data_IF_948765427063
#
_entry.id   IF_948765427063
#
_cell.length_a   1.000
_cell.length_b   1.000
_cell.length_c   1.000
_cell.angle_alpha   90.00
_cell.angle_beta   90.00
_cell.angle_gamma   90.00
#
_symmetry.space_group_name_H-M   'P 1'
#
loop_
_entity.id
_entity.type
_entity.pdbx_description
1 polymer ?
#
# COMPACT_ATOMS: atom_id res chain seq x y z
N UNK A 1 30.86 -29.34 -20.68
CA UNK A 1 30.53 -27.94 -21.14
C UNK A 1 30.31 -27.25 -20.01
N UNK A 2 31.08 -26.00 -20.07
CA UNK A 2 31.61 -24.47 -19.55
C UNK A 2 30.45 -23.50 -19.58
N UNK A 3 29.34 -23.79 -19.26
CA UNK A 3 28.13 -22.28 -19.22
C UNK A 3 28.68 -21.36 -18.68
N UNK A 4 29.35 -20.58 -20.28
CA UNK A 4 28.73 -19.38 -20.08
C UNK A 4 28.17 -18.48 -19.63
N UNK A 5 28.12 -18.13 -18.41
CA UNK A 5 27.59 -17.18 -17.95
C UNK A 5 27.94 -15.68 -18.99
N UNK A 6 26.55 -15.76 -19.62
CA UNK A 6 26.75 -14.40 -20.95
C UNK A 6 27.12 -13.18 -20.42
N UNK A 7 28.38 -12.44 -20.16
CA UNK A 7 28.57 -11.03 -19.97
C UNK A 7 27.15 -10.35 -20.39
N UNK A 8 26.50 -10.08 -19.57
CA UNK A 8 25.44 -8.92 -19.58
C UNK A 8 26.10 -7.33 -20.09
N UNK A 9 26.72 -6.92 -20.85
CA UNK A 9 26.50 -5.60 -20.93
C UNK A 9 25.97 -4.74 -20.26
N UNK A 10 26.68 -4.02 -19.66
CA UNK A 10 25.82 -2.79 -18.33
C UNK A 10 25.87 -1.63 -18.84
N UNK A 11 25.03 -0.88 -18.93
CA UNK A 11 24.69 0.71 -19.27
C UNK A 11 24.81 1.64 -17.99
N UNK A 12 25.47 2.22 -17.52
CA UNK A 12 25.55 3.24 -16.35
C UNK A 12 25.25 4.85 -16.87
N UNK A 13 24.35 5.27 -16.53
CA UNK A 13 24.25 6.65 -16.16
C UNK A 13 24.17 7.36 -14.50
N UNK A 14 24.90 8.08 -14.58
CA UNK A 14 24.68 8.62 -13.29
C UNK A 14 25.02 10.11 -12.84
N UNK A 15 24.15 10.73 -12.13
CA UNK A 15 24.73 11.94 -12.10
C UNK A 15 25.05 12.37 -10.92
N UNK A 16 25.82 13.47 -10.86
CA UNK A 16 26.61 13.93 -9.64
C UNK A 16 25.61 14.88 -8.60
N UNK A 17 24.73 14.13 -8.13
CA UNK A 17 23.29 14.98 -7.59
C UNK A 17 24.43 14.91 -5.92
N UNK A 18 25.32 14.01 -5.44
CA UNK A 18 25.89 14.64 -3.95
C UNK A 18 26.83 15.79 -3.88
N UNK A 19 27.44 16.33 -4.52
CA UNK A 19 28.42 17.23 -4.41
C UNK A 19 28.07 19.09 -4.52
N UNK A 20 26.66 19.25 -5.06
CA UNK A 20 26.18 20.35 -5.07
C UNK A 20 24.58 20.44 -4.49
N UNK A 21 23.50 19.60 -4.47
CA UNK A 21 22.29 19.27 -4.87
C UNK A 21 21.96 19.65 -6.20
N UNK A 22 22.47 19.37 -7.63
CA UNK A 22 22.49 19.46 -8.77
C UNK A 22 22.31 18.10 -9.11
N UNK A 23 20.94 17.75 -9.60
CA UNK A 23 20.70 16.57 -10.39
C UNK A 23 21.14 16.87 -11.82
N UNK A 24 21.69 15.70 -12.69
CA UNK A 24 21.47 15.90 -13.96
C UNK A 24 19.99 15.65 -14.44
N UNK A 25 19.83 16.43 -14.92
CA UNK A 25 18.50 17.25 -15.16
C UNK A 25 17.90 16.64 -16.93
N UNK A 26 17.09 15.95 -17.14
CA UNK A 26 16.66 15.64 -18.33
C UNK A 26 15.22 16.02 -18.84
N UNK A 27 14.95 16.70 -19.65
CA UNK A 27 13.83 17.84 -19.53
C UNK A 27 13.83 18.01 -21.49
N UNK A 28 12.23 17.73 -21.56
CA UNK A 28 11.90 18.62 -23.12
C UNK A 28 12.09 19.69 -23.44
N UNK A 29 12.33 20.85 -24.39
CA UNK A 29 11.91 21.82 -24.63
C UNK A 29 10.74 22.76 -24.74
N UNK A 30 9.83 22.07 -25.39
CA UNK A 30 8.18 22.29 -24.90
C UNK A 30 6.79 21.49 -24.21
N UNK A 31 6.09 22.33 -24.22
CA UNK A 31 5.37 21.74 -22.71
C UNK A 31 4.82 20.53 -23.72
N UNK A 32 4.50 20.50 -24.60
CA UNK A 32 4.03 18.65 -25.16
C UNK A 32 5.29 17.73 -25.79
N UNK A 33 6.40 18.21 -26.07
CA UNK A 33 7.65 17.11 -25.94
C UNK A 33 7.37 16.29 -25.35
N UNK A 34 7.90 14.45 -26.02
CA UNK A 34 7.85 13.44 -25.77
C UNK A 34 6.56 12.45 -25.58
N UNK A 35 5.51 13.18 -26.01
CA UNK A 35 4.00 12.50 -25.79
C UNK A 35 4.33 10.93 -26.86
N UNK A 36 3.75 10.28 -26.09
CA UNK A 36 4.31 8.03 -26.31
C UNK A 36 5.64 8.18 -26.89
N UNK A 37 6.49 8.86 -26.22
CA UNK A 37 8.04 8.70 -26.48
C UNK A 37 8.10 8.04 -25.33
N UNK A 38 9.70 7.31 -25.25
CA UNK A 38 10.67 6.98 -24.13
C UNK A 38 11.78 7.88 -24.25
N UNK A 39 12.69 7.96 -23.30
CA UNK A 39 13.91 8.79 -23.45
C UNK A 39 14.96 7.02 -23.52
N UNK A 40 14.69 6.12 -23.30
CA UNK A 40 15.48 5.33 -23.39
C UNK A 40 13.97 3.94 -23.77
N UNK A 41 14.94 3.17 -24.69
CA UNK A 41 14.00 2.18 -25.23
C UNK A 41 15.28 0.59 -25.08
N UNK A 42 14.53 0.19 -24.36
CA UNK A 42 15.53 -1.50 -24.67
C UNK A 42 14.75 -2.59 -25.28
N UNK A 43 15.13 -3.10 -26.80
CA UNK A 43 14.51 -3.32 -27.89
C UNK A 43 14.77 -4.95 -26.97
N UNK A 44 13.76 -5.74 -27.85
CA UNK A 44 13.41 -7.12 -27.09
C UNK A 44 15.17 -8.16 -27.31
N UNK A 45 15.63 -8.17 -28.22
CA UNK A 45 16.50 -8.61 -28.37
C UNK A 45 17.95 -9.01 -27.41
N UNK A 46 17.88 -7.33 -26.67
CA UNK A 46 19.19 -6.80 -26.21
C UNK A 46 18.81 -7.79 -24.44
N UNK A 47 20.23 -8.29 -24.10
CA UNK A 47 20.09 -8.67 -22.69
C UNK A 47 21.01 -8.08 -22.30
N UNK A 48 20.53 -7.03 -21.48
CA UNK A 48 21.74 -6.19 -20.65
C UNK A 48 21.20 -6.12 -19.23
N UNK A 49 22.15 -4.73 -18.45
CA UNK A 49 21.91 -4.55 -17.10
C UNK A 49 22.07 -2.94 -17.39
N UNK A 50 20.29 -2.01 -17.23
CA UNK A 50 20.15 -0.44 -17.54
C UNK A 50 20.39 -0.12 -15.74
N UNK A 51 21.74 0.91 -15.75
CA UNK A 51 21.25 1.13 -14.00
C UNK A 51 21.27 3.00 -14.51
N UNK A 52 20.44 3.59 -13.41
CA UNK A 52 20.07 4.63 -13.70
C UNK A 52 20.22 5.78 -12.37
N UNK A 53 21.38 5.88 -11.62
CA UNK A 53 20.89 7.07 -10.86
C UNK A 53 21.36 8.54 -10.47
N UNK A 54 20.90 9.77 -9.63
CA UNK A 54 20.78 10.45 -9.23
C UNK A 54 20.64 11.85 -10.27
N UNK A 55 19.39 11.29 -10.96
CA UNK A 55 18.75 12.07 -12.10
C UNK A 55 17.61 12.39 -12.18
N UNK A 56 17.24 13.49 -12.47
CA UNK A 56 15.80 14.32 -12.60
C UNK A 56 14.94 14.32 -14.06
N UNK A 57 13.72 13.81 -14.14
CA UNK A 57 13.13 14.24 -15.34
C UNK A 57 12.05 15.14 -14.63
N UNK A 58 12.42 16.50 -16.01
CA UNK A 58 11.19 17.54 -15.83
C UNK A 58 10.99 18.00 -17.24
N UNK A 59 9.54 18.27 -17.14
CA UNK A 59 9.10 19.09 -18.21
C UNK A 59 9.27 18.11 -19.15
N UNK A 60 8.98 17.03 -18.71
CA UNK A 60 8.90 15.70 -20.41
C UNK A 60 7.41 14.65 -19.92
N UNK A 61 6.86 14.90 -21.31
CA UNK A 61 5.48 14.11 -21.32
C UNK A 61 5.09 12.52 -21.56
N UNK A 62 6.27 12.12 -21.96
CA UNK A 62 6.69 11.05 -22.52
C UNK A 62 6.95 10.32 -21.04
N UNK A 63 7.00 8.77 -21.53
CA UNK A 63 7.78 8.17 -20.58
C UNK A 63 9.30 8.00 -20.43
N UNK A 64 9.98 7.53 -19.31
CA UNK A 64 11.47 7.72 -18.99
C UNK A 64 12.11 6.05 -19.73
N UNK A 65 11.62 5.15 -19.58
CA UNK A 65 12.51 3.86 -19.97
C UNK A 65 11.22 2.96 -19.74
N UNK A 66 11.51 2.01 -21.30
CA UNK A 66 10.34 1.38 -21.73
C UNK A 66 11.38 -0.47 -21.78
N UNK A 67 11.13 -1.14 -21.92
CA UNK A 67 11.94 -2.48 -21.53
C UNK A 67 11.06 -3.29 -22.25
N UNK A 68 11.75 -4.07 -23.74
CA UNK A 68 10.84 -5.28 -24.03
C UNK A 68 11.91 -5.88 -23.70
N UNK A 69 13.07 -5.66 -23.94
CA UNK A 69 14.02 -7.20 -24.15
C UNK A 69 14.30 -7.92 -22.71
N UNK A 70 15.05 -9.16 -22.32
CA UNK A 70 15.80 -9.81 -21.60
C UNK A 70 16.76 -8.46 -20.59
N UNK A 71 16.30 -7.62 -20.00
CA UNK A 71 17.19 -7.00 -19.51
C UNK A 71 16.11 -6.87 -18.17
N UNK A 72 17.64 -6.49 -16.93
CA UNK A 72 17.23 -5.69 -15.83
C UNK A 72 17.68 -4.29 -15.84
N UNK A 73 16.37 -3.23 -15.34
CA UNK A 73 16.40 -2.10 -14.49
C UNK A 73 16.86 -1.50 -13.39
N UNK A 74 17.55 -0.68 -13.06
CA UNK A 74 17.64 -0.35 -11.85
C UNK A 74 17.67 1.31 -11.82
N UNK A 75 16.94 1.53 -10.86
CA UNK A 75 16.40 3.30 -10.99
C UNK A 75 17.14 3.54 -9.35
N UNK A 76 17.48 4.28 -9.27
CA UNK A 76 18.55 4.95 -7.78
C UNK A 76 18.45 6.12 -7.13
N UNK A 77 17.49 6.94 -6.24
CA UNK A 77 17.98 8.27 -6.23
C UNK A 77 17.28 8.87 -7.13
N UNK A 78 16.43 8.79 -7.75
CA UNK A 78 15.61 9.57 -9.20
C UNK A 78 14.79 10.25 -8.77
N UNK A 79 14.57 11.16 -9.14
CA UNK A 79 13.05 11.84 -9.53
C UNK A 79 12.81 11.84 -11.09
N UNK A 80 11.16 11.41 -10.67
CA UNK A 80 10.39 11.64 -12.32
C UNK A 80 9.38 12.42 -12.39
N UNK A 81 8.88 13.24 -13.10
CA UNK A 81 8.00 14.19 -13.16
C UNK A 81 7.31 13.73 -14.09
N UNK A 82 5.65 13.39 -14.20
CA UNK A 82 4.94 13.28 -14.75
C UNK A 82 4.61 11.36 -15.02
N UNK A 83 3.52 10.82 -16.07
CA UNK A 83 2.99 9.35 -15.61
C UNK A 83 3.43 8.63 -17.22
N UNK A 84 3.88 7.41 -17.23
CA UNK A 84 4.33 6.50 -18.14
C UNK A 84 5.65 6.41 -18.02
N UNK A 85 6.18 6.70 -16.92
CA UNK A 85 7.96 6.71 -16.40
C UNK A 85 8.61 5.62 -16.77
N UNK A 86 7.96 4.27 -16.23
CA UNK A 86 8.30 3.02 -16.17
C UNK A 86 7.29 2.09 -17.04
N UNK A 87 8.11 1.23 -18.41
CA UNK A 87 7.25 0.16 -18.80
C UNK A 87 7.85 -0.69 -18.98
N UNK A 88 7.99 -2.04 -18.02
CA UNK A 88 8.71 -2.93 -17.88
C UNK A 88 8.03 -4.10 -18.48
N UNK A 89 8.01 -4.68 -19.63
CA UNK A 89 7.90 -5.97 -20.13
C UNK A 89 9.30 -7.10 -20.67
N UNK A 90 9.60 -7.15 -19.26
CA UNK A 90 10.97 -7.80 -19.27
C UNK A 90 10.60 -9.25 -18.76
N UNK A 91 11.07 -10.26 -18.61
CA UNK A 91 11.21 -11.40 -17.78
C UNK A 91 12.11 -10.85 -16.57
N UNK A 92 13.05 -10.24 -16.36
CA UNK A 92 13.91 -9.96 -15.07
C UNK A 92 13.68 -8.89 -14.00
N UNK A 93 14.20 -8.75 -13.99
CA UNK A 93 14.03 -7.29 -12.60
C UNK A 93 14.03 -5.90 -12.99
N UNK A 94 12.77 -5.16 -12.34
CA UNK A 94 12.77 -3.62 -12.11
C UNK A 94 13.17 -3.70 -10.61
N UNK A 95 14.51 -2.93 -10.34
CA UNK A 95 14.50 -2.85 -8.82
C UNK A 95 14.90 -0.74 -8.93
N UNK A 96 13.89 -0.92 -7.85
CA UNK A 96 13.63 1.02 -7.76
C UNK A 96 14.11 0.96 -6.33
N UNK A 97 14.92 2.02 -5.96
CA UNK A 97 15.66 2.39 -4.84
C UNK A 97 15.30 3.89 -4.50
N UNK A 98 14.68 4.23 -3.22
CA UNK A 98 15.19 6.05 -2.90
C UNK A 98 14.87 6.95 -4.13
N UNK A 99 13.67 6.42 -5.03
CA UNK A 99 13.20 7.55 -5.97
C UNK A 99 11.86 8.14 -5.67
N UNK A 100 11.26 9.06 -6.42
CA UNK A 100 10.69 9.81 -6.34
C UNK A 100 9.71 9.69 -7.77
N UNK A 101 8.19 9.65 -7.19
CA UNK A 101 7.65 9.55 -8.60
C UNK A 101 6.49 10.51 -8.64
N UNK A 102 6.33 11.78 -9.23
CA UNK A 102 5.67 12.97 -8.90
C UNK A 102 4.50 13.42 -10.20
N UNK A 103 3.38 13.17 -9.72
CA UNK A 103 2.43 13.73 -11.22
C UNK A 103 2.05 15.28 -10.80
N UNK A 104 0.60 15.35 -11.91
CA UNK A 104 0.80 16.56 -11.83
C UNK A 104 -0.58 17.00 -11.45
N UNK A 105 -0.83 16.75 -10.12
CA UNK A 105 -1.85 17.14 -9.43
C UNK A 105 -3.35 17.47 -10.21
N UNK A 106 -3.62 17.89 -10.79
CA UNK A 106 -4.18 18.64 -11.33
C UNK A 106 -5.77 18.17 -12.00
N UNK A 107 -6.37 17.05 -11.08
CA UNK A 107 -7.01 16.30 -12.29
C UNK A 107 -7.18 15.36 -13.68
N UNK A 108 -6.23 15.83 -14.15
CA UNK A 108 -6.09 15.65 -15.72
C UNK A 108 -5.14 13.91 -15.35
N UNK A 109 -5.74 12.81 -15.68
CA UNK A 109 -5.19 11.28 -15.89
C UNK A 109 -4.22 11.63 -16.17
N UNK A 110 -3.29 10.47 -15.96
CA UNK A 110 -2.39 10.61 -16.05
C UNK A 110 -1.86 9.10 -16.39
N UNK A 111 -1.02 7.99 -17.65
CA UNK A 111 -0.55 6.67 -16.88
C UNK A 111 0.27 6.67 -15.99
N UNK A 112 0.15 5.04 -15.72
CA UNK A 112 0.77 4.81 -14.55
C UNK A 112 2.11 5.23 -14.25
N UNK A 113 2.76 5.63 -13.39
CA UNK A 113 4.10 5.54 -12.57
C UNK A 113 4.75 4.44 -13.11
N UNK A 114 4.68 3.25 -12.77
CA UNK A 114 5.45 2.01 -13.44
C UNK A 114 4.29 1.45 -13.72
N UNK A 115 4.27 0.20 -14.95
CA UNK A 115 3.61 -0.86 -15.37
C UNK A 115 4.70 -1.79 -15.90
N UNK A 116 4.24 -3.20 -15.15
CA UNK A 116 4.95 -4.08 -15.44
C UNK A 116 3.90 -5.13 -15.82
N UNK A 117 4.56 -5.86 -16.87
CA UNK A 117 3.57 -6.75 -17.93
C UNK A 117 4.65 -8.21 -17.79
N UNK A 118 5.59 -8.57 -17.84
CA UNK A 118 6.27 -9.48 -17.49
C UNK A 118 7.78 -9.35 -16.42
N UNK A 119 7.52 -10.15 -16.01
CA UNK A 119 8.79 -10.12 -14.78
C UNK A 119 8.66 -10.14 -13.33
N UNK A 120 9.63 -8.91 -12.43
CA UNK A 120 8.90 -8.64 -11.44
C UNK A 120 9.63 -7.27 -10.61
N UNK A 121 8.98 -6.40 -9.69
CA UNK A 121 9.52 -5.37 -9.32
C UNK A 121 9.99 -5.80 -7.64
N UNK A 122 11.21 -4.89 -7.54
CA UNK A 122 11.81 -4.96 -6.18
C UNK A 122 11.63 -3.16 -6.26
N UNK A 123 10.65 -2.53 -5.20
CA UNK A 123 10.82 -1.23 -5.00
C UNK A 123 11.04 -1.09 -3.20
N UNK A 124 11.96 -0.10 -3.02
CA UNK A 124 12.33 -0.04 -1.97
C UNK A 124 12.56 1.59 -1.83
N UNK A 125 11.96 2.07 -0.26
CA UNK A 125 12.26 3.30 0.28
C UNK A 125 11.66 4.54 -0.84
N UNK A 126 11.01 4.08 -1.90
CA UNK A 126 10.52 5.12 -2.55
C UNK A 126 9.13 5.71 -2.47
N UNK A 127 8.92 7.05 -2.97
CA UNK A 127 7.59 8.10 -2.75
C UNK A 127 6.92 8.15 -4.17
N UNK A 128 5.83 8.22 -3.90
CA UNK A 128 4.98 7.94 -5.33
C UNK A 128 3.73 9.51 -5.07
N UNK A 129 3.87 10.46 -5.50
CA UNK A 129 3.11 12.19 -4.91
C UNK A 129 2.11 12.03 -6.17
N UNK A 130 0.91 12.81 -5.82
CA UNK A 130 0.27 14.21 -6.77
C UNK A 130 0.11 13.37 -7.99
N UNK A 131 -0.29 11.94 -8.14
CA UNK A 131 -0.84 11.26 -9.39
C UNK A 131 -2.13 11.00 -8.83
N UNK A 132 -2.59 11.07 -10.89
CA UNK A 132 -4.15 11.14 -11.12
C UNK A 132 -4.26 10.13 -12.05
N UNK A 133 -5.05 9.24 -11.43
CA UNK A 133 -5.67 7.66 -11.89
C UNK A 133 -7.30 7.72 -12.09
N UNK A 134 -7.40 6.79 -13.34
CA UNK A 134 -8.87 6.67 -13.40
C UNK A 134 -8.67 5.36 -14.59
N UNK A 135 -9.81 4.20 -14.22
CA UNK A 135 -9.77 3.17 -15.16
C UNK A 135 -8.95 1.66 -14.99
N UNK A 136 -9.11 0.88 -15.17
CA UNK A 136 -8.59 -0.23 -15.20
C UNK A 136 -6.78 -0.39 -15.78
N UNK A 137 -6.01 -0.91 -14.87
CA UNK A 137 -4.99 -0.80 -15.01
C UNK A 137 -3.60 0.08 -15.11
N UNK A 138 -4.69 1.11 -14.46
CA UNK A 138 -4.26 2.64 -13.72
C UNK A 138 -3.43 2.39 -12.18
N UNK A 139 -3.02 3.57 -11.61
CA UNK A 139 -2.06 3.39 -10.55
C UNK A 139 -1.04 4.21 -10.66
N UNK A 140 -0.09 4.09 -9.44
CA UNK A 140 1.19 4.34 -9.34
C UNK A 140 2.27 3.41 -9.66
N UNK A 141 1.61 2.34 -9.24
CA UNK A 141 2.72 0.94 -9.62
C UNK A 141 1.45 -0.27 -10.27
N UNK A 142 1.49 -0.20 -11.23
CA UNK A 142 0.76 -1.70 -11.94
C UNK A 142 1.27 -3.12 -12.52
N UNK A 143 1.06 -3.88 -11.63
CA UNK A 143 1.85 -5.08 -12.26
C UNK A 143 0.38 -6.24 -12.98
N UNK A 144 0.86 -6.39 -14.11
CA UNK A 144 -0.30 -7.18 -14.88
C UNK A 144 0.55 -8.06 -15.63
N UNK A 145 -0.06 -8.98 -16.49
CA UNK A 145 0.81 -10.56 -17.68
C UNK A 145 1.25 -11.34 -16.59
N UNK A 146 2.48 -11.88 -17.07
CA UNK A 146 2.99 -12.95 -16.38
C UNK A 146 4.20 -12.66 -15.05
N UNK A 147 3.85 -12.44 -13.92
CA UNK A 147 5.31 -12.34 -12.48
C UNK A 147 4.89 -12.94 -12.01
N UNK A 148 6.58 -13.77 -11.30
CA UNK A 148 6.21 -14.54 -10.57
C UNK A 148 6.10 -13.82 -9.01
N UNK A 149 6.47 -13.42 -8.50
CA UNK A 149 6.62 -12.64 -7.10
C UNK A 149 6.88 -10.60 -7.22
N UNK A 150 6.16 -10.17 -6.74
CA UNK A 150 6.89 -8.62 -6.46
C UNK A 150 6.86 -8.10 -4.80
N UNK A 151 7.53 -7.34 -4.81
CA UNK A 151 8.47 -6.37 -3.63
C UNK A 151 8.05 -5.35 -3.76
N UNK A 152 7.10 -4.37 -2.73
CA UNK A 152 7.09 -3.39 -2.36
C UNK A 152 7.53 -3.00 -0.89
N UNK A 153 8.53 -2.45 -0.74
CA UNK A 153 9.25 -2.12 0.89
C UNK A 153 9.36 -1.05 1.17
N UNK A 154 9.21 -0.39 2.83
CA UNK A 154 9.12 0.77 3.32
C UNK A 154 8.52 1.91 1.88
N UNK A 155 7.61 1.82 1.01
CA UNK A 155 7.21 2.89 0.10
C UNK A 155 6.18 3.52 0.63
N UNK A 156 6.14 4.91 0.20
CA UNK A 156 5.00 6.24 0.19
C UNK A 156 4.08 6.26 -0.96
N UNK A 157 3.20 6.42 -0.73
CA UNK A 157 2.05 6.65 -1.28
C UNK A 157 0.86 7.75 -1.30
N UNK A 158 1.38 9.14 -1.61
CA UNK A 158 1.01 10.58 -0.59
C UNK A 158 0.09 11.10 -1.66
N UNK A 159 -0.79 11.96 -0.93
CA UNK A 159 -1.61 12.83 -2.06
C UNK A 159 -1.74 12.23 -3.60
N UNK A 160 -2.65 10.96 -3.79
CA UNK A 160 -2.98 10.26 -4.59
C UNK A 160 -4.08 10.36 -5.27
N UNK A 161 -4.48 10.85 -6.50
CA UNK A 161 -6.09 10.74 -6.76
C UNK A 161 -6.60 9.69 -7.55
N UNK A 162 -7.26 8.61 -6.48
CA UNK A 162 -7.23 7.44 -7.02
C UNK A 162 -8.96 7.33 -7.71
N UNK A 163 -8.95 7.83 -8.65
CA UNK A 163 -10.50 7.14 -9.76
C UNK A 163 -11.33 6.01 -9.68
N UNK A 164 -12.40 5.95 -10.69
CA UNK A 164 -12.67 4.07 -10.55
C UNK A 164 -12.13 3.22 -11.13
N UNK A 165 -11.78 2.28 -10.37
CA UNK A 165 -10.87 1.15 -10.98
C UNK A 165 -9.40 1.47 -10.61
N UNK A 166 -9.17 2.33 -10.26
CA UNK A 166 -7.53 2.67 -10.04
C UNK A 166 -6.99 2.19 -8.92
N UNK A 167 -6.06 2.31 -8.54
CA UNK A 167 -5.08 1.74 -7.07
C UNK A 167 -3.26 2.28 -6.98
N UNK A 168 -3.03 2.92 -5.95
CA UNK A 168 -1.86 3.05 -5.76
C UNK A 168 -0.73 1.87 -5.97
N UNK A 169 -1.48 0.88 -5.85
CA UNK A 169 -0.91 -0.55 -6.13
C UNK A 169 -2.21 -1.28 -6.60
N UNK A 170 -1.73 -1.80 -7.92
CA UNK A 170 -2.91 -2.40 -9.00
C UNK A 170 -2.23 -3.45 -9.83
N UNK A 171 -2.52 -4.58 -9.29
CA UNK A 171 -2.43 -6.21 -9.28
C UNK A 171 -3.43 -6.54 -10.48
N UNK A 172 -3.40 -6.34 -11.46
CA UNK A 172 -4.42 -6.50 -12.69
C UNK A 172 -4.84 -8.14 -13.41
N UNK A 173 -3.98 -8.75 -12.95
CA UNK A 173 -3.86 -10.34 -13.27
C UNK A 173 -3.37 -11.00 -12.01
N UNK A 174 -3.80 -12.48 -12.12
CA UNK A 174 -3.59 -13.34 -11.75
C UNK A 174 -1.92 -13.38 -11.34
N UNK A 175 -1.26 -12.97 -10.23
CA UNK A 175 0.27 -13.25 -10.20
C UNK A 175 0.47 -14.39 -8.64
N UNK A 176 1.58 -14.93 -8.45
CA UNK A 176 1.80 -15.98 -7.56
C UNK A 176 1.75 -15.26 -6.23
N UNK A 177 2.13 -14.22 -6.03
CA UNK A 177 2.82 -13.15 -4.87
C UNK A 177 3.24 -11.90 -4.89
N UNK A 178 2.00 -11.03 -4.09
CA UNK A 178 2.64 -9.68 -3.82
C UNK A 178 3.11 -9.64 -2.49
N UNK A 179 4.14 -9.21 -2.07
CA UNK A 179 4.51 -8.80 -0.79
C UNK A 179 5.04 -7.47 -0.55
N UNK A 180 3.77 -6.71 0.35
CA UNK A 180 4.46 -5.32 0.69
C UNK A 180 4.36 -5.41 2.35
N UNK A 181 6.09 -5.21 2.56
CA UNK A 181 6.23 -5.33 3.46
C UNK A 181 7.65 -4.42 4.38
N UNK A 182 7.24 -4.43 5.43
CA UNK A 182 8.38 -3.00 6.08
C UNK A 182 9.24 -3.65 7.32
N UNK A 183 9.22 -2.00 8.39
CA UNK A 183 9.77 -2.68 9.54
C UNK A 183 9.12 -1.64 10.75
N UNK A 184 8.55 -2.13 12.16
CA UNK A 184 8.67 -1.42 12.83
C UNK A 184 8.90 0.23 12.88
N UNK A 185 10.26 0.76 12.93
CA UNK A 185 10.80 1.56 12.64
C UNK A 185 11.02 2.65 10.99
N UNK A 186 10.30 1.75 9.76
CA UNK A 186 9.89 2.28 8.90
C UNK A 186 9.05 1.10 8.10
N UNK A 187 7.66 2.32 8.53
CA UNK A 187 6.76 1.84 7.81
C UNK A 187 6.78 2.05 6.42
N UNK A 188 5.24 1.06 5.71
CA UNK A 188 5.31 1.36 4.41
C UNK A 188 3.79 2.80 4.78
N UNK A 189 3.72 3.49 3.49
CA UNK A 189 2.48 4.42 4.47
C UNK A 189 1.83 4.79 2.70
N UNK A 190 0.43 5.12 2.92
CA UNK A 190 -0.75 5.23 2.01
C UNK A 190 -2.03 6.30 3.04
N UNK A 191 -1.72 7.21 1.92
CA UNK A 191 -2.24 8.08 2.89
C UNK A 191 -3.37 9.41 1.49
N UNK A 192 -4.59 9.46 1.49
CA UNK A 192 -5.03 9.84 0.75
C UNK A 192 -5.36 11.37 0.71
N UNK A 193 -6.18 12.12 0.59
CA UNK A 193 -6.32 13.35 0.24
C UNK A 193 -7.30 14.21 1.66
N UNK A 194 -7.23 13.32 2.59
CA UNK A 194 -7.73 13.71 4.08
C UNK A 194 -9.77 13.86 3.55
N UNK A 195 -10.41 14.26 4.95
CA UNK A 195 -11.84 13.63 4.69
C UNK A 195 -12.94 14.48 3.82
N UNK A 196 -12.09 15.62 3.08
CA UNK A 196 -12.80 16.58 2.05
C UNK A 196 -13.49 15.68 0.77
N UNK A 197 -12.10 15.38 0.45
CA UNK A 197 -12.03 14.71 -0.98
C UNK A 197 -11.90 13.43 -1.47
N UNK A 198 -13.04 12.67 -1.33
CA UNK A 198 -13.21 11.21 -1.45
C UNK A 198 -12.79 10.55 -2.92
N UNK A 199 -12.12 9.57 -2.69
CA UNK A 199 -11.30 8.43 -3.56
C UNK A 199 -12.46 7.80 -3.87
N UNK A 200 -11.89 6.96 -5.26
CA UNK A 200 -13.00 6.48 -5.91
C UNK A 200 -12.43 4.74 -6.01
N UNK A 201 -11.05 5.15 -5.98
CA UNK A 201 -10.49 3.58 -6.24
C UNK A 201 -9.96 3.41 -4.72
N UNK A 202 -8.80 2.38 -5.11
CA UNK A 202 -8.20 1.98 -3.93
C UNK A 202 -7.13 2.21 -3.40
N UNK A 203 -5.97 2.14 -2.24
CA UNK A 203 -4.60 2.07 -2.02
C UNK A 203 -3.99 1.05 -2.75
N UNK A 204 -4.88 -0.38 -2.25
CA UNK A 204 -3.79 -1.51 -2.80
C UNK A 204 -5.51 -2.40 -3.31
N UNK A 205 -5.13 -2.59 -4.73
CA UNK A 205 -5.90 -3.39 -5.39
C UNK A 205 -4.84 -4.85 -5.81
N UNK A 206 -5.57 -6.02 -5.56
CA UNK A 206 -4.80 -7.20 -5.50
C UNK A 206 -5.99 -8.35 -6.17
N UNK A 207 -5.29 -9.17 -7.36
CA UNK A 207 -5.74 -10.18 -7.90
C UNK A 207 -4.77 -11.55 -7.72
N UNK A 208 -3.42 -10.98 -7.31
CA UNK A 208 -2.49 -12.29 -6.69
C UNK A 208 -3.15 -13.47 -5.98
N UNK A 209 -2.67 -14.43 -5.89
CA UNK A 209 -2.73 -16.11 -5.74
C UNK A 209 -2.49 -15.66 -4.34
N UNK A 210 -1.51 -14.60 -3.63
CA UNK A 210 -0.65 -14.91 -2.89
C UNK A 210 -0.89 -12.99 -2.28
N UNK A 211 -1.32 -12.61 -1.33
CA UNK A 211 -1.18 -11.25 -0.68
C UNK A 211 -0.71 -11.21 0.35
N UNK A 212 0.68 -10.76 0.92
CA UNK A 212 1.51 -10.37 1.84
C UNK A 212 1.59 -9.00 2.16
N UNK A 213 0.90 -8.51 3.10
CA UNK A 213 1.00 -6.63 4.02
C UNK A 213 1.58 -6.58 5.46
N UNK A 214 2.69 -6.72 5.23
CA UNK A 214 3.12 -5.71 7.01
C UNK A 214 3.65 -4.67 7.45
N UNK A 215 3.38 -4.17 8.46
CA UNK A 215 3.85 -3.19 8.49
C UNK A 215 3.53 -1.84 8.12
N UNK A 216 2.55 -2.19 7.48
CA UNK A 216 2.05 -0.46 6.13
C UNK A 216 0.70 0.50 6.99
N UNK A 217 1.37 1.33 6.56
CA UNK A 217 -0.38 2.48 7.44
C UNK A 217 -0.95 3.12 6.63
N UNK A 218 -2.19 2.53 6.66
CA UNK A 218 -3.46 3.39 5.51
C UNK A 218 -4.10 4.18 6.60
N UNK A 219 -3.97 5.97 6.24
CA UNK A 219 -4.50 6.57 6.97
C UNK A 219 -5.02 7.39 6.23
N UNK A 220 -6.10 8.56 7.18
CA UNK A 220 -6.37 9.55 6.30
C UNK A 220 -6.73 10.05 5.01
N UNK A 221 -8.26 9.17 4.94
CA UNK A 221 -8.83 9.12 3.75
C UNK A 221 -10.04 8.85 3.59
N UNK A 222 -11.25 9.29 2.87
CA UNK A 222 -12.38 9.30 2.28
C UNK A 222 -12.45 8.31 1.10
N UNK A 223 -13.30 7.41 1.23
CA UNK A 223 -14.08 6.33 -0.14
C UNK A 223 -15.25 6.42 -0.38
N UNK A 224 -15.56 6.25 -1.48
CA UNK A 224 -16.94 6.63 -2.50
C UNK A 224 -16.80 5.87 -3.28
N UNK A 225 -18.09 5.03 -4.31
CA UNK A 225 -18.94 4.35 -5.61
C UNK A 225 -17.86 3.28 -5.11
N UNK A 226 -17.32 2.32 -4.11
CA UNK A 226 -17.04 1.14 -3.42
C UNK A 226 -15.33 1.34 -3.45
N UNK A 227 -14.89 2.14 -3.50
CA UNK A 227 -13.41 2.57 -3.27
C UNK A 227 -12.83 2.05 -1.89
N UNK A 228 -12.08 1.71 -1.65
CA UNK A 228 -11.31 1.45 0.15
C UNK A 228 -9.83 1.34 0.06
N UNK A 229 -9.03 1.15 1.20
CA UNK A 229 -7.83 1.15 1.38
C UNK A 229 -7.33 0.03 0.88
N UNK A 230 -8.11 -1.63 1.01
CA UNK A 230 -7.33 -2.44 0.26
C UNK A 230 -8.97 -3.44 -0.04
N UNK A 231 -9.02 -3.79 -1.31
CA UNK A 231 -9.56 -4.83 -2.15
C UNK A 231 -8.75 -6.03 -3.08
N UNK A 232 -9.43 -7.36 -2.36
CA UNK A 232 -8.57 -8.57 -3.08
C UNK A 232 -9.85 -9.34 -3.23
N UNK A 233 -9.50 -10.04 -4.01
CA UNK A 233 -10.54 -10.10 -5.26
C UNK A 233 -10.06 -11.38 -5.58
N UNK A 234 -10.90 -12.17 -6.94
CA UNK A 234 -10.64 -13.37 -7.57
C UNK A 234 -11.58 -13.06 -8.41
N UNK A 235 -12.23 -12.34 -8.95
CA UNK A 235 -13.10 -11.89 -9.70
C UNK A 235 -13.21 -11.86 -11.29
N UNK A 236 -11.61 -11.80 -11.23
CA UNK A 236 -11.33 -11.60 -13.22
C UNK A 236 -10.93 -12.72 -13.59
N UNK A 237 -11.78 -14.15 -13.46
CA UNK A 237 -12.48 -15.49 -14.02
C UNK A 237 -11.47 -15.75 -15.20
N UNK A 238 -9.64 -15.79 -15.06
CA UNK A 238 -9.31 -16.80 -15.62
C UNK A 238 -8.58 -18.28 -14.22
N UNK A 239 -9.24 -18.24 -13.57
CA UNK A 239 -8.97 -19.04 -12.47
C UNK A 239 -9.41 -21.00 -12.53
N UNK A 240 -8.80 -21.67 -13.45
CA UNK A 240 -8.40 -23.11 -13.58
C UNK A 240 -7.82 -23.42 -12.90
N UNK A 241 -6.94 -22.57 -11.64
CA UNK A 241 -6.11 -23.03 -10.62
C UNK A 241 -6.78 -23.62 -9.33
N UNK A 242 -6.77 -25.15 -9.01
CA UNK A 242 -6.59 -25.57 -7.77
C UNK A 242 -5.45 -25.06 -6.98
N UNK A 243 -5.24 -24.03 -7.09
CA UNK A 243 -4.53 -23.16 -5.92
C UNK A 243 -5.03 -22.69 -5.00
N UNK A 244 -4.90 -22.89 -3.77
CA UNK A 244 -5.25 -22.28 -2.81
C UNK A 244 -4.64 -20.71 -2.83
N UNK A 245 -5.54 -19.31 -2.51
CA UNK A 245 -5.29 -18.40 -2.27
C UNK A 245 -4.74 -17.99 -1.00
N UNK A 246 -4.20 -17.24 -0.38
CA UNK A 246 -3.64 -16.46 0.90
C UNK A 246 -3.40 -15.60 1.11
N UNK A 247 -4.06 -14.74 2.30
CA UNK A 247 -4.13 -13.53 2.52
C UNK A 247 -3.24 -13.53 3.90
N UNK A 248 -2.70 -13.00 3.77
CA UNK A 248 -1.88 -12.40 5.41
C UNK A 248 -1.50 -10.94 5.44
N UNK A 249 -2.35 -10.85 6.69
CA UNK A 249 -1.89 -9.43 6.60
C UNK A 249 -1.85 -8.98 8.31
N UNK A 250 -0.37 -8.36 8.92
CA UNK A 250 0.20 -8.03 9.79
C UNK A 250 0.87 -6.80 10.60
N UNK A 251 0.63 -6.53 11.64
CA UNK A 251 1.41 -4.93 11.97
C UNK A 251 1.07 -4.24 11.20
N UNK A 252 -0.49 -3.75 10.58
CA UNK A 252 -0.81 -2.68 10.21
C UNK A 252 -1.49 -1.99 10.68
N UNK A 253 -1.37 -0.85 10.44
CA UNK A 253 -2.60 0.49 11.07
C UNK A 253 -3.72 1.00 9.91
N UNK A 254 -4.42 0.76 10.41
CA UNK A 254 -6.29 1.21 9.63
C UNK A 254 -6.75 2.75 10.35
N UNK A 255 -6.07 3.80 10.02
CA UNK A 255 -6.78 5.15 10.95
C UNK A 255 -7.43 6.00 10.07
N UNK A 256 -8.31 6.56 10.59
CA UNK A 256 -8.99 7.91 9.90
C UNK A 256 -9.86 7.63 8.53
N UNK A 257 -9.92 5.73 8.29
CA UNK A 257 -10.79 5.82 6.94
C UNK A 257 -12.34 6.10 6.61
N UNK A 258 -12.55 6.55 6.04
CA UNK A 258 -14.09 6.94 5.86
C UNK A 258 -14.63 6.17 4.22
N UNK A 259 -15.52 5.21 4.68
CA UNK A 259 -16.71 4.47 3.51
C UNK A 259 -17.71 4.93 3.56
N UNK A 260 -18.38 5.08 1.99
CA UNK A 260 -19.70 4.55 1.90
C UNK A 260 -19.75 3.02 1.56
N UNK A 261 -20.71 2.53 2.38
CA UNK A 261 -21.39 1.29 2.44
C UNK A 261 -20.39 0.13 2.92
N UNK A 262 -20.04 -1.07 3.01
CA UNK A 262 -19.80 -2.33 4.10
C UNK A 262 -18.26 -1.69 4.07
N UNK A 263 -17.44 -1.37 3.54
CA UNK A 263 -16.38 -0.94 4.42
C UNK A 263 -15.50 -0.24 3.57
N UNK A 264 -14.84 0.67 4.53
CA UNK A 264 -13.54 1.85 4.14
C UNK A 264 -12.38 1.40 4.34
N UNK A 265 -12.12 -0.14 4.83
CA UNK A 265 -10.64 -0.18 4.95
C UNK A 265 -10.60 -1.68 4.38
N UNK A 266 -10.97 -2.57 4.50
CA UNK A 266 -10.73 -3.67 3.66
C UNK A 266 -11.43 -4.15 3.60
N UNK A 267 -11.78 -4.68 2.07
CA UNK A 267 -12.41 -5.71 1.21
C UNK A 267 -12.08 -6.72 0.38
N UNK A 268 -12.53 -8.01 0.63
CA UNK A 268 -11.83 -9.20 0.27
C UNK A 268 -13.36 -10.18 -0.30
N UNK A 269 -13.03 -10.13 -1.69
CA UNK A 269 -14.35 -10.85 -2.36
C UNK A 269 -13.64 -12.24 -2.99
N UNK A 270 -13.49 -13.40 -2.68
CA UNK A 270 -12.80 -14.47 -3.07
C UNK A 270 -13.92 -15.74 -3.00
N UNK A 271 -13.97 -16.11 -4.44
CA UNK A 271 -14.87 -17.25 -5.03
C UNK A 271 -14.24 -18.85 -4.45
N UNK A 272 -12.95 -18.86 -4.71
CA UNK A 272 -12.39 -19.72 -4.81
C UNK A 272 -11.76 -20.63 -3.24
N UNK A 273 -11.04 -21.63 -2.72
CA UNK A 273 -10.36 -22.10 -1.35
C UNK A 273 -9.41 -21.22 -1.25
N UNK A 274 -9.57 -20.52 0.08
CA UNK A 274 -8.34 -19.48 0.30
C UNK A 274 -8.13 -19.90 1.90
N UNK A 275 -7.42 -19.36 2.47
CA UNK A 275 -7.02 -19.42 3.65
C UNK A 275 -6.16 -17.68 4.57
N UNK A 276 -6.85 -17.13 5.42
CA UNK A 276 -6.23 -15.89 5.82
C UNK A 276 -5.87 -15.81 7.00
N UNK A 277 -4.96 -15.00 7.64
CA UNK A 277 -4.39 -14.69 8.76
C UNK A 277 -4.13 -13.34 9.04
N UNK A 278 -4.52 -12.75 10.08
CA UNK A 278 -4.56 -11.33 10.27
C UNK A 278 -4.00 -11.47 11.91
N UNK A 279 -2.79 -10.55 11.72
CA UNK A 279 -2.44 -10.44 13.22
C UNK A 279 -1.61 -9.38 13.56
N UNK A 280 -1.54 -8.74 15.04
CA UNK A 280 -1.40 -7.73 15.10
C UNK A 280 -1.84 -6.36 14.10
N UNK A 281 -3.06 -6.20 13.93
CA UNK A 281 -3.56 -5.16 13.27
C UNK A 281 -4.53 -3.99 13.89
N UNK A 282 -4.34 -2.81 13.41
CA UNK A 282 -4.90 -1.41 14.55
C UNK A 282 -6.13 -1.39 13.83
N UNK A 283 -7.44 -1.29 13.62
CA UNK A 283 -8.20 -0.09 13.18
C UNK A 283 -9.12 1.12 13.93
N UNK A 284 -8.67 1.68 13.60
CA UNK A 284 -8.93 3.10 14.59
C UNK A 284 -9.43 4.30 13.85
N UNK A 285 -10.44 4.97 14.43
CA UNK A 285 -11.42 6.32 14.10
C UNK A 285 -11.99 5.86 12.56
N UNK A 286 -11.95 4.82 12.34
CA UNK A 286 -12.56 4.55 10.77
C UNK A 286 -14.26 5.18 10.84
N UNK A 287 -14.60 5.45 9.68
CA UNK A 287 -16.26 6.09 9.69
C UNK A 287 -16.97 5.56 8.58
N UNK A 288 -18.03 5.05 8.62
CA UNK A 288 -18.71 4.49 7.29
C UNK A 288 -20.08 4.15 7.69
N UNK A 289 -21.30 4.43 6.60
CA UNK A 289 -22.83 4.48 6.94
C UNK A 289 -23.14 3.21 7.37
N UNK A 290 -22.16 2.47 6.61
CA UNK A 290 -22.81 0.65 7.13
C UNK A 290 -21.48 -0.15 7.67
N UNK A 291 -20.21 0.55 8.11
CA UNK A 291 -18.81 -0.03 8.02
C UNK A 291 -18.47 -0.83 8.81
N UNK A 292 -18.31 -2.38 8.25
CA UNK A 292 -17.32 -3.08 9.02
C UNK A 292 -15.28 -2.57 8.67
N UNK A 293 -15.11 -2.98 9.89
CA UNK A 293 -13.74 -2.56 9.70
C UNK A 293 -13.07 -3.69 8.41
N UNK A 294 -13.82 -4.79 8.04
CA UNK A 294 -13.04 -5.84 7.18
C UNK A 294 -14.81 -6.35 6.76
N UNK A 295 -14.66 -6.43 5.56
CA UNK A 295 -15.82 -7.08 4.54
C UNK A 295 -15.39 -8.28 3.89
N UNK A 296 -16.03 -9.34 4.18
CA UNK A 296 -15.57 -10.14 3.36
C UNK A 296 -16.61 -11.14 2.94
N UNK A 297 -16.34 -11.41 1.35
CA UNK A 297 -17.49 -12.23 0.62
C UNK A 297 -17.03 -13.15 0.18
N UNK A 298 -18.02 -14.73 0.60
CA UNK A 298 -17.41 -15.96 0.19
C UNK A 298 -18.09 -17.12 0.09
N UNK A 299 -17.66 -17.88 -1.05
CA UNK A 299 -18.20 -19.22 -0.35
C UNK A 299 -17.58 -20.44 -0.28
N UNK A 300 -16.49 -20.23 0.07
CA UNK A 300 -15.28 -21.83 0.29
C UNK A 300 -14.31 -21.47 1.10
N UNK A 301 -15.10 -21.12 2.45
CA UNK A 301 -13.98 -20.59 3.61
C UNK A 301 -13.58 -22.03 3.94
N UNK A 302 -12.36 -22.71 4.41
CA UNK A 302 -12.06 -23.69 5.09
C UNK A 302 -11.36 -23.85 6.56
N UNK A 303 -11.12 -22.19 7.06
CA UNK A 303 -10.95 -22.25 8.55
C UNK A 303 -10.91 -20.71 8.45
N UNK A 304 -11.91 -19.99 8.85
CA UNK A 304 -12.27 -18.89 9.65
C UNK A 304 -12.42 -19.04 11.00
N UNK A 305 -11.64 -18.59 11.78
CA UNK A 305 -12.02 -18.92 13.26
C UNK A 305 -11.90 -17.77 14.05
N UNK A 306 -11.89 -17.40 15.10
CA UNK A 306 -11.53 -16.49 16.10
C UNK A 306 -9.91 -16.08 15.77
N UNK A 307 -9.22 -17.10 15.74
CA UNK A 307 -7.40 -17.70 15.85
C UNK A 307 -7.36 -16.55 14.64
N UNK A 308 -8.02 -16.18 13.54
CA UNK A 308 -8.04 -15.69 12.21
C UNK A 308 -7.43 -14.28 12.42
N UNK A 309 -7.73 -13.60 13.58
CA UNK A 309 -7.49 -12.19 13.46
C UNK A 309 -6.52 -12.15 14.93
N UNK A 310 -5.66 -13.43 15.36
CA UNK A 310 -5.01 -12.94 16.95
C UNK A 310 -4.02 -11.34 17.09
N UNK A 311 -4.62 -11.38 18.40
CA UNK A 311 -4.11 -9.84 18.27
C UNK A 311 -4.43 -8.62 17.83
N UNK A 312 -5.47 -8.72 16.95
CA UNK A 312 -6.01 -7.89 15.82
C UNK A 312 -6.92 -6.69 17.00
N UNK A 313 -6.82 -5.64 16.88
CA UNK A 313 -7.72 -4.83 17.67
C UNK A 313 -8.59 -3.73 16.78
N UNK A 314 -10.12 -3.42 17.31
CA UNK A 314 -10.73 -1.95 16.57
C UNK A 314 -11.02 -1.30 18.15
N UNK A 315 -11.05 -0.08 17.46
CA UNK A 315 -11.99 1.18 17.85
C UNK A 315 -13.41 1.08 17.70
N UNK A 316 -13.55 0.67 16.74
CA UNK A 316 -15.04 0.89 15.95
C UNK A 316 -16.39 0.66 16.85
N UNK A 317 -17.28 1.57 17.14
CA UNK A 317 -18.03 1.14 17.91
C UNK A 317 -19.24 0.41 17.55
N UNK A 318 -19.31 -0.80 16.35
CA UNK A 318 -19.85 -1.54 15.97
C UNK A 318 -19.37 -3.12 15.15
N UNK A 319 -20.42 -3.74 14.50
CA UNK A 319 -18.99 -4.87 14.23
C UNK A 319 -18.24 -4.81 13.47
N UNK A 320 -16.99 -5.24 13.64
CA UNK A 320 -15.88 -4.59 12.61
C UNK A 320 -15.16 -5.55 11.83
N UNK A 321 -16.33 -6.64 11.59
CA UNK A 321 -15.85 -7.67 10.53
C UNK A 321 -16.98 -8.53 9.79
N UNK A 322 -17.48 -8.40 8.64
CA UNK A 322 -18.73 -8.91 7.88
C UNK A 322 -18.25 -9.23 7.34
N UNK A 323 -18.77 -11.04 7.72
CA UNK A 323 -18.80 -11.81 6.56
C UNK A 323 -19.69 -12.72 5.86
N UNK A 324 -19.95 -12.64 4.25
CA UNK A 324 -21.14 -13.55 3.81
C UNK A 324 -20.32 -14.91 3.39
N UNK A 325 -21.18 -15.92 3.84
CA UNK A 325 -21.01 -17.24 3.10
C UNK A 325 -21.60 -17.53 2.48
N UNK A 326 -21.97 -17.66 1.12
CA UNK A 326 -23.14 -17.85 0.74
C UNK A 326 -24.14 -16.69 0.48
N UNK A 327 -25.14 -17.26 1.00
CA UNK A 327 -26.60 -16.25 1.75
C UNK A 327 -26.91 -16.24 3.24
N UNK A 328 -25.67 -16.79 3.86
CA UNK A 328 -25.40 -16.32 5.10
C UNK A 328 -24.56 -15.00 5.57
N UNK A 329 -25.08 -13.74 6.44
CA UNK A 329 -23.82 -13.13 7.02
C UNK A 329 -24.19 -13.13 8.41
N UNK A 330 -22.67 -13.14 8.66
CA UNK A 330 -22.27 -13.38 10.16
C UNK A 330 -21.32 -11.86 10.68
N UNK A 331 -21.13 -11.42 11.98
CA UNK A 331 -20.47 -10.39 12.34
C UNK A 331 -19.82 -10.82 13.31
N UNK A 332 -18.53 -10.71 13.16
CA UNK A 332 -17.05 -10.70 14.61
C UNK A 332 -16.85 -8.95 14.73
N UNK A 333 -16.66 -8.95 15.99
CA UNK A 333 -15.93 -8.01 16.81
C UNK A 333 -14.11 -8.07 16.98
N UNK A 334 -13.79 -7.39 16.78
CA UNK A 334 -12.01 -7.54 17.01
C UNK A 334 -12.03 -6.76 18.53
N UNK A 335 -11.29 -7.26 19.60
CA UNK A 335 -10.55 -6.82 20.40
C UNK A 335 -10.77 -5.34 20.44
N UNK A 336 -11.29 -5.02 22.08
CA UNK A 336 -11.02 -3.79 22.04
C UNK A 336 -9.34 -3.29 22.33
N UNK A 337 -8.89 -2.32 22.12
CA UNK A 337 -7.37 -1.74 22.07
C UNK A 337 -7.44 -0.27 23.18
N UNK A 338 -7.12 -0.78 24.31
CA UNK A 338 -7.65 0.53 25.27
C UNK A 338 -6.09 1.16 25.05
N UNK A 339 -6.23 2.14 23.38
CA UNK A 339 -4.44 2.68 23.81
C UNK A 339 -5.03 4.19 24.41
N UNK A 340 -6.07 4.65 24.70
CA UNK A 340 -6.00 5.95 26.00
C UNK A 340 -5.88 5.63 27.05
N UNK A 341 -5.05 6.33 27.58
CA UNK A 341 -5.05 6.48 29.15
C UNK A 341 -5.51 7.72 29.38
N UNK A 342 -5.67 8.29 30.68
CA UNK A 342 -6.25 9.59 31.36
C UNK A 342 -5.91 9.95 32.51
N UNK A 343 -5.65 11.25 32.75
CA UNK A 343 -4.25 11.60 34.01
C UNK A 343 -4.99 12.74 34.70
N UNK A 344 -5.93 13.06 35.91
CA UNK A 344 -6.44 13.85 36.62
C UNK A 344 -5.72 14.23 37.86
N UNK A 345 -5.99 15.23 38.40
CA UNK A 345 -4.98 15.46 39.74
C UNK A 345 -6.00 15.38 40.58
N UNK A 346 -7.37 14.68 40.42
CA UNK A 346 -8.09 14.50 41.28
C UNK A 346 -8.49 12.89 41.44
N UNK A 347 -7.54 11.67 40.80
CA UNK A 347 -7.52 10.95 40.80
C UNK A 347 -7.75 9.84 41.72
N UNK A 348 -9.03 8.47 41.34
CA UNK A 348 -9.77 8.20 42.36
C UNK A 348 -9.31 7.45 42.94
N UNK A 349 -9.85 6.23 43.72
CA UNK A 349 -9.00 5.26 44.43
C UNK A 349 -8.46 4.27 44.16
N UNK A 350 -9.09 3.75 42.54
CA UNK A 350 -8.74 2.55 41.93
C UNK A 350 -8.52 3.34 40.52
N UNK A 351 -6.70 3.34 40.53
CA UNK A 351 -6.37 4.31 39.23
C UNK A 351 -5.97 3.14 38.25
N UNK A 352 -6.84 3.09 37.03
CA UNK A 352 -6.60 2.18 36.29
C UNK A 352 -6.38 2.62 34.53
N UNK A 353 -6.02 3.91 34.68
CA UNK A 353 -5.73 4.51 33.55
C UNK A 353 -7.32 5.30 32.94
N UNK A 354 -8.25 4.22 33.14
CA UNK A 354 -9.75 4.57 32.28
C UNK A 354 -10.01 6.21 32.55
N UNK A 355 -10.95 6.57 31.71
CA UNK A 355 -11.74 8.12 32.32
C UNK A 355 -12.16 8.02 33.54
N UNK A 356 -12.50 6.91 33.79
CA UNK A 356 -13.48 6.71 35.04
C UNK A 356 -12.54 6.78 35.99
N UNK A 357 -11.28 6.28 35.96
CA UNK A 357 -10.54 5.97 37.11
C UNK A 357 -8.94 6.49 36.78
N UNK A 358 -9.19 7.99 36.31
CA UNK A 358 -7.90 8.58 35.69
C UNK A 358 -6.70 8.41 36.89
N UNK A 359 -5.12 7.82 36.10
CA UNK A 359 -3.97 8.48 37.06
C UNK A 359 -3.84 9.88 37.28
N UNK A 360 -3.17 9.68 38.76
CA UNK A 360 -2.80 10.82 39.07
C UNK A 360 -1.77 11.35 38.69
N UNK A 361 -0.87 11.02 37.74
CA UNK A 361 -0.03 11.39 37.56
C UNK A 361 0.88 11.33 35.99
N UNK A 362 0.82 12.11 35.58
CA UNK A 362 1.57 11.89 33.52
C UNK A 362 2.56 10.92 33.93
N UNK A 363 3.56 11.24 35.01
CA UNK A 363 4.47 10.19 35.12
C UNK A 363 4.42 8.48 35.45
N UNK A 364 3.41 8.66 36.00
CA UNK A 364 3.01 7.07 36.52
C UNK A 364 2.11 6.69 35.03
N UNK A 365 1.50 7.43 34.04
CA UNK A 365 0.81 6.81 32.97
C UNK A 365 1.75 6.37 31.94
N UNK A 366 2.77 7.42 31.60
CA UNK A 366 3.80 7.50 30.92
C UNK A 366 4.85 5.48 31.17
N UNK A 367 4.93 5.62 32.59
CA UNK A 367 5.34 4.41 32.99
C UNK A 367 4.52 3.09 33.12
N UNK A 368 3.68 3.03 33.08
CA UNK A 368 2.18 2.17 32.96
C UNK A 368 2.45 2.07 31.32
N UNK A 369 2.28 2.88 30.08
CA UNK A 369 2.75 2.83 28.79
C UNK A 369 3.70 1.90 28.47
N UNK A 370 5.19 2.40 29.36
CA UNK A 370 6.58 1.77 28.31
C UNK A 370 6.37 0.46 29.50
N UNK A 371 5.88 0.35 30.39
CA UNK A 371 5.78 -1.09 30.84
C UNK A 371 4.82 -2.49 30.46
N UNK A 372 3.72 -2.05 29.62
CA UNK A 372 2.70 -2.74 29.22
C UNK A 372 3.40 -3.51 28.01
N UNK A 373 3.47 -4.20 28.36
CA UNK A 373 4.17 -6.19 27.13
C UNK A 373 3.12 -6.92 26.72
N UNK A 374 1.58 -6.12 27.70
CA UNK A 374 0.39 -6.99 26.56
C UNK A 374 -0.35 -6.42 25.40
N UNK A 375 0.10 -5.95 25.00
CA UNK A 375 -0.34 -5.28 23.55
C UNK A 375 0.95 -4.50 22.62
N UNK A 376 0.63 -4.60 21.45
CA UNK A 376 1.60 -4.38 20.23
C UNK A 376 2.65 -3.59 20.53
N UNK A 377 3.84 -3.40 20.74
CA UNK A 377 4.84 -2.34 21.09
C UNK A 377 4.76 -1.04 20.10
N UNK A 378 4.24 -1.44 19.46
CA UNK A 378 4.40 -0.17 18.45
C UNK A 378 3.10 1.24 18.08
N UNK A 379 1.86 1.18 18.63
CA UNK A 379 1.03 1.42 17.94
C UNK A 379 0.64 2.71 19.21
N UNK A 380 -0.12 3.91 18.36
CA UNK A 380 0.28 5.43 19.61
C UNK A 380 -0.66 5.23 19.66
N UNK A 381 -0.42 5.21 21.19
CA UNK A 381 -0.77 5.89 23.06
C UNK A 381 -1.30 7.30 23.05
N UNK A 382 -2.68 7.35 23.61
CA UNK A 382 -2.59 8.88 24.16
C UNK A 382 -3.13 8.79 25.27
N UNK A 383 -2.48 10.52 26.08
CA UNK A 383 -2.65 10.55 27.29
C UNK A 383 -3.42 11.72 26.82
N UNK A 384 -4.75 11.54 27.80
CA UNK A 384 -5.81 12.57 27.54
C UNK A 384 -5.62 13.16 29.19
N UNK A 385 -5.58 14.42 29.16
CA UNK A 385 -5.08 15.36 30.46
C UNK A 385 -6.29 15.65 31.18
N UNK A 386 -7.67 15.31 32.01
CA UNK A 386 -8.94 16.04 32.60
C UNK A 386 -8.60 17.13 33.29
N UNK A 387 -9.19 18.62 32.63
CA UNK A 387 -8.97 19.26 33.53
C UNK A 387 -9.37 19.75 34.68
N UNK A 388 -11.00 19.11 35.21
CA UNK A 388 -11.73 18.96 36.05
C UNK A 388 -12.81 18.05 35.88
N UNK A 389 -12.54 17.44 37.24
CA UNK A 389 -14.28 16.81 37.27
C UNK A 389 -14.87 17.70 38.03
N UNK A 390 -16.38 17.66 37.35
CA UNK A 390 -17.36 17.92 37.43
C UNK A 390 -18.36 16.90 38.39
#
# INVERSE_FOLDING_TARGET
GKTQAENRERITITGNGLRKEQRVQWAGGSENEGEGLFIVIVMNEVNSVVQIRNIEMINWKGGFIKSDGNTSIILNECIFSGGGTVVCNSPKKLDISYSEFIGNGDNNYIEPFICITHGFIEAFNSKFTQGSFNGQGKGCIVISGENTRSVIESCEFIENIFGLNSAGICISSQISLITIRSTAAQRSKFTGLGIVDALKGYFIRSFAVKTHISFTDFCIASFKDSGGALLISDDNQQTNSSNEQEVVISDCIFKYLRGQGHSGAIMINISTKFGFNFSQNLFNENIGADASDIWINTSNVTSFTHQTFNGSFSESLMPNIFLIRGIQPETYNLSYFNGSQFVSMNGTQKEDGSYNNPYRNITYAINQIDNDKTDPLYYPRTINILDKWT
#
